data_IF_443650922824
#
_entry.id   IF_443650922824
#
_cell.length_a   1.000
_cell.length_b   1.000
_cell.length_c   1.000
_cell.angle_alpha   90.00
_cell.angle_beta   90.00
_cell.angle_gamma   90.00
#
_symmetry.space_group_name_H-M   'P 1'
#
loop_
_entity.id
_entity.type
_entity.pdbx_description
1 polymer ?
#
# COMPACT_ATOMS: atom_id res chain seq x y z
N UNK A 1 -3.33 -39.91 -16.57
CA UNK A 1 -2.61 -40.06 -16.25
C UNK A 1 -3.93 -38.92 -14.69
N UNK A 2 -4.25 -39.12 -14.14
CA UNK A 2 -4.89 -38.66 -12.75
C UNK A 2 -4.21 -37.49 -11.95
N UNK A 3 -4.45 -36.48 -12.42
CA UNK A 3 -3.92 -35.53 -11.28
C UNK A 3 -5.13 -35.16 -10.34
N UNK A 4 -5.74 -35.78 -9.26
CA UNK A 4 -6.21 -35.93 -8.16
C UNK A 4 -5.72 -34.72 -7.38
N UNK A 5 -6.34 -33.08 -7.20
CA UNK A 5 -6.16 -31.98 -6.31
C UNK A 5 -7.50 -32.26 -5.55
N UNK A 6 -6.70 -32.81 -4.46
CA UNK A 6 -7.35 -32.83 -3.14
C UNK A 6 -7.57 -31.52 -2.92
N UNK A 7 -8.37 -30.36 -2.74
CA UNK A 7 -8.56 -29.28 -2.22
C UNK A 7 -9.72 -29.89 -0.79
N UNK A 8 -8.69 -30.02 0.47
CA UNK A 8 -9.68 -30.15 1.97
C UNK A 8 -10.44 -28.95 1.87
N UNK A 9 -12.00 -29.66 1.46
CA UNK A 9 -13.13 -29.17 2.22
C UNK A 9 -13.50 -29.26 3.11
N UNK A 10 -13.14 -28.02 4.07
CA UNK A 10 -13.76 -28.36 5.33
C UNK A 10 -15.86 -28.32 4.96
N UNK A 11 -15.78 -29.21 6.32
CA UNK A 11 -17.84 -29.64 6.05
C UNK A 11 -18.20 -28.68 6.16
N UNK A 12 -18.82 -27.80 4.97
CA UNK A 12 -19.93 -26.76 5.62
C UNK A 12 -21.50 -27.34 5.88
N UNK A 13 -21.97 -26.92 6.93
CA UNK A 13 -23.28 -27.94 6.64
C UNK A 13 -23.96 -26.38 6.10
N UNK A 14 -25.14 -27.21 5.58
CA UNK A 14 -26.17 -26.04 4.74
C UNK A 14 -27.14 -25.65 6.19
N UNK A 15 -27.01 -24.35 6.71
CA UNK A 15 -28.44 -24.47 7.21
C UNK A 15 -28.61 -22.93 6.47
N UNK A 16 -30.15 -23.61 6.47
CA UNK A 16 -31.06 -22.64 5.21
C UNK A 16 -31.07 -21.01 5.63
N UNK A 17 -31.01 -20.54 5.09
CA UNK A 17 -30.96 -18.94 4.89
C UNK A 17 -29.56 -18.26 5.90
N UNK A 18 -28.36 -18.79 5.29
CA UNK A 18 -27.08 -17.85 5.70
C UNK A 18 -26.28 -17.68 4.54
N UNK A 19 -25.55 -16.47 4.35
CA UNK A 19 -24.59 -16.45 3.31
C UNK A 19 -23.71 -17.08 2.85
N UNK A 20 -23.69 -17.48 1.12
CA UNK A 20 -22.09 -18.60 0.89
C UNK A 20 -21.16 -17.71 0.56
N UNK A 21 -20.08 -18.16 1.70
CA UNK A 21 -18.67 -17.79 1.68
C UNK A 21 -17.77 -18.58 0.58
N UNK A 22 -17.79 -17.97 -0.71
CA UNK A 22 -16.32 -19.22 -1.33
C UNK A 22 -14.91 -17.69 -1.13
N UNK A 23 -14.09 -18.87 -0.29
CA UNK A 23 -13.08 -18.82 -0.35
C UNK A 23 -11.66 -18.69 -1.66
N UNK A 24 -11.38 -18.12 -1.93
CA UNK A 24 -10.00 -18.33 -3.20
C UNK A 24 -8.77 -18.75 -2.32
N UNK A 25 -8.25 -20.02 -2.27
CA UNK A 25 -7.32 -20.14 -1.96
C UNK A 25 -6.08 -20.17 -2.69
N UNK A 26 -5.42 -19.33 -2.57
CA UNK A 26 -3.77 -19.43 -3.46
C UNK A 26 -3.68 -20.06 -4.45
N UNK A 27 -4.00 -20.13 -5.62
CA UNK A 27 -3.46 -20.48 -7.37
C UNK A 27 -2.08 -20.00 -7.26
N UNK A 28 -1.13 -20.38 -8.31
CA UNK A 28 0.08 -20.06 -8.63
C UNK A 28 -0.34 -18.34 -9.49
N UNK A 29 -1.45 -18.31 -10.21
CA UNK A 29 -1.95 -17.22 -10.90
C UNK A 29 -2.36 -16.21 -10.02
N UNK A 30 -2.34 -14.69 -10.18
CA UNK A 30 -2.97 -13.78 -9.74
C UNK A 30 -3.92 -13.44 -10.46
N UNK A 31 -5.05 -13.57 -9.86
CA UNK A 31 -6.51 -13.15 -10.57
C UNK A 31 -7.10 -12.31 -9.70
N UNK A 32 -7.06 -10.76 -11.12
CA UNK A 32 -7.83 -9.80 -10.07
C UNK A 32 -9.61 -9.78 -9.99
N UNK A 33 -10.23 -9.01 -9.87
CA UNK A 33 -11.45 -8.58 -9.44
C UNK A 33 -12.42 -9.84 -10.53
N UNK A 34 -12.05 -9.26 -11.66
CA UNK A 34 -12.37 -10.05 -12.98
C UNK A 34 -12.48 -11.49 -12.84
N UNK A 35 -11.35 -12.43 -12.60
CA UNK A 35 -11.26 -13.61 -12.59
C UNK A 35 -11.76 -14.01 -11.48
N UNK A 36 -11.50 -13.44 -10.35
CA UNK A 36 -12.42 -14.17 -9.25
C UNK A 36 -13.70 -13.77 -9.37
N UNK A 37 -14.38 -12.81 -10.19
CA UNK A 37 -15.58 -13.08 -10.84
C UNK A 37 -16.78 -13.84 -11.08
N UNK A 38 -14.95 -14.32 -12.09
CA UNK A 38 -15.96 -15.40 -12.75
C UNK A 38 -15.69 -16.93 -12.83
N UNK A 39 -14.64 -16.76 -11.48
CA UNK A 39 -14.36 -17.98 -10.93
C UNK A 39 -15.40 -18.54 -10.22
N UNK A 40 -16.25 -17.29 -9.48
CA UNK A 40 -17.38 -17.94 -8.49
C UNK A 40 -18.48 -18.28 -9.27
N UNK A 41 -18.60 -17.34 -10.77
CA UNK A 41 -19.67 -17.90 -11.61
C UNK A 41 -20.24 -19.06 -11.93
N UNK A 42 -18.47 -19.86 -12.31
CA UNK A 42 -18.22 -20.90 -12.63
C UNK A 42 -18.72 -22.33 -11.94
N UNK A 43 -18.32 -21.56 -10.41
CA UNK A 43 -18.72 -22.55 -9.21
C UNK A 43 -20.14 -22.23 -8.58
N UNK A 44 -21.05 -21.41 -9.15
CA UNK A 44 -22.49 -21.55 -8.92
C UNK A 44 -22.80 -21.73 -9.87
N UNK A 45 -22.54 -22.27 -11.24
CA UNK A 45 -22.69 -22.84 -12.42
C UNK A 45 -22.52 -24.60 -11.83
N UNK A 46 -21.45 -24.83 -11.45
CA UNK A 46 -21.27 -26.27 -11.36
C UNK A 46 -21.93 -26.97 -9.78
N UNK A 47 -22.32 -25.53 -9.07
CA UNK A 47 -23.50 -26.46 -7.66
C UNK A 47 -24.48 -26.13 -7.94
N UNK A 48 -25.03 -25.49 -8.73
CA UNK A 48 -26.61 -25.14 -8.85
C UNK A 48 -26.78 -25.78 -9.81
N UNK A 49 -25.74 -25.84 -11.04
CA UNK A 49 -26.77 -25.75 -12.83
C UNK A 49 -27.06 -24.19 -12.96
N UNK A 50 -27.87 -24.33 -14.01
CA UNK A 50 -29.02 -23.20 -14.36
C UNK A 50 -30.07 -22.47 -13.70
N UNK A 51 -30.21 -23.21 -12.60
CA UNK A 51 -31.04 -22.20 -11.38
C UNK A 51 -30.43 -21.12 -10.61
N UNK A 52 -29.11 -21.17 -10.72
CA UNK A 52 -28.43 -19.86 -10.42
C UNK A 52 -28.91 -18.38 -11.37
N UNK A 53 -28.98 -18.69 -12.18
CA UNK A 53 -29.73 -17.28 -13.08
C UNK A 53 -30.38 -16.62 -11.86
N UNK A 54 -31.00 -17.64 -11.28
CA UNK A 54 -32.55 -16.57 -10.52
C UNK A 54 -32.34 -16.19 -9.72
N UNK A 55 -30.75 -15.75 -8.74
CA UNK A 55 -30.34 -16.10 -7.52
C UNK A 55 -30.58 -14.10 -7.34
N UNK A 56 -30.36 -14.06 -6.79
CA UNK A 56 -29.91 -12.30 -5.84
C UNK A 56 -29.05 -12.41 -5.58
N UNK A 57 -27.11 -12.43 -6.22
CA UNK A 57 -26.16 -13.09 -5.61
C UNK A 57 -25.23 -11.77 -5.27
N UNK A 58 -25.37 -11.41 -4.18
CA UNK A 58 -24.57 -10.24 -3.54
C UNK A 58 -22.42 -11.20 -3.50
N UNK A 59 -22.14 -10.75 -4.46
CA UNK A 59 -20.47 -11.20 -4.67
C UNK A 59 -20.01 -9.72 -3.75
N UNK A 60 -18.83 -10.49 -2.72
CA UNK A 60 -18.19 -9.48 -1.66
C UNK A 60 -16.74 -9.51 -2.40
N UNK A 61 -16.14 -9.22 -2.96
CA UNK A 61 -14.63 -9.42 -3.06
C UNK A 61 -13.87 -9.09 -1.09
N UNK A 62 -13.82 -10.02 -0.84
CA UNK A 62 -12.15 -9.58 0.06
C UNK A 62 -11.68 -9.16 -0.62
N UNK A 63 -10.86 -7.84 -0.49
CA UNK A 63 -9.98 -8.09 -1.28
C UNK A 63 -8.54 -8.25 -1.44
N UNK A 64 -9.06 -9.06 -2.68
CA UNK A 64 -7.47 -9.61 -3.52
C UNK A 64 -6.34 -8.67 -3.56
N UNK A 65 -5.03 -8.58 -2.93
CA UNK A 65 -4.17 -8.02 -3.16
C UNK A 65 -4.58 -6.42 -3.31
N UNK A 66 -5.52 -5.63 -2.63
CA UNK A 66 -5.90 -4.32 -3.12
C UNK A 66 -4.44 -3.56 -2.18
N UNK A 67 -3.94 -2.70 -3.36
CA UNK A 67 -2.95 -2.27 -3.18
C UNK A 67 -4.45 -0.63 -2.98
N UNK A 68 -5.32 -0.58 -1.80
CA UNK A 68 -5.98 0.22 -1.83
C UNK A 68 -5.87 0.83 0.06
N UNK A 69 -6.60 1.94 -0.20
CA UNK A 69 -6.48 3.09 1.39
C UNK A 69 -6.98 1.88 2.18
N UNK A 70 -6.70 1.40 3.00
CA UNK A 70 -7.10 0.36 4.15
C UNK A 70 -9.02 1.00 4.27
N UNK A 71 -8.94 2.34 4.35
CA UNK A 71 -10.48 2.25 4.31
C UNK A 71 -11.39 2.31 3.46
N UNK A 72 -10.95 2.30 2.02
CA UNK A 72 -11.82 2.11 1.03
C UNK A 72 -12.28 0.23 0.82
N UNK A 73 -11.46 -0.53 1.76
CA UNK A 73 -10.95 -2.12 1.83
C UNK A 73 -12.15 -2.36 3.02
N UNK A 74 -12.18 -1.50 4.03
CA UNK A 74 -13.13 -1.94 4.92
C UNK A 74 -14.64 -1.44 4.46
N UNK A 75 -14.80 -0.37 4.11
CA UNK A 75 -16.32 0.59 3.99
C UNK A 75 -16.41 -0.03 2.74
N UNK A 76 -15.96 -0.43 1.51
CA UNK A 76 -16.26 -1.18 0.46
C UNK A 76 -16.56 0.65 -0.72
N UNK A 77 -16.42 0.16 -1.99
CA UNK A 77 -16.11 0.94 -2.68
C UNK A 77 -17.31 2.37 -3.00
N UNK A 78 -18.78 1.78 -2.18
CA UNK A 78 -19.67 2.78 -2.47
C UNK A 78 -19.96 3.34 -0.87
N UNK A 79 -19.48 3.13 0.23
CA UNK A 79 -19.17 4.09 1.29
C UNK A 79 -17.85 4.55 1.50
N UNK A 80 -17.07 4.50 0.62
CA UNK A 80 -15.71 5.08 0.61
C UNK A 80 -16.08 6.52 0.27
N UNK A 81 -15.64 7.41 1.25
CA UNK A 81 -15.66 9.24 1.37
C UNK A 81 -14.75 9.35 0.62
N UNK A 82 -15.00 9.56 -0.79
CA UNK A 82 -13.77 10.52 -1.63
C UNK A 82 -14.07 12.52 -1.50
N UNK A 83 -12.76 12.72 -1.17
CA UNK A 83 -12.90 14.09 -1.40
C UNK A 83 -12.60 14.36 -2.65
N UNK A 84 -14.13 14.44 -3.47
CA UNK A 84 -14.28 15.42 -4.58
C UNK A 84 -16.13 15.86 -4.14
N UNK A 85 -16.05 16.79 -4.63
CA UNK A 85 -16.99 18.39 -4.30
C UNK A 85 -16.52 19.50 -4.56
N UNK A 86 -17.67 20.08 -4.63
CA UNK A 86 -16.74 21.93 -4.39
C UNK A 86 -17.65 22.58 -2.99
N UNK A 87 -16.76 22.91 -2.04
CA UNK A 87 -15.51 22.63 -2.07
C UNK A 87 -14.93 21.14 -1.53
N UNK A 88 -13.75 21.05 -2.02
CA UNK A 88 -13.07 20.08 -1.73
C UNK A 88 -12.49 20.03 -0.52
N UNK A 89 -13.23 19.34 0.58
CA UNK A 89 -12.58 18.83 2.01
C UNK A 89 -11.37 17.71 1.86
N UNK A 90 -10.65 17.92 2.87
CA UNK A 90 -9.53 17.44 3.90
C UNK A 90 -10.35 15.92 3.89
N UNK A 91 -10.17 14.58 3.97
CA UNK A 91 -10.55 13.49 5.37
C UNK A 91 -9.61 13.26 5.99
N UNK A 92 -9.73 12.89 7.36
CA UNK A 92 -8.95 12.63 8.54
C UNK A 92 -9.99 11.42 9.33
N UNK A 93 -9.23 10.42 9.09
CA UNK A 93 -10.06 9.21 9.20
C UNK A 93 -8.95 8.38 10.57
N UNK A 94 -9.15 8.19 11.91
CA UNK A 94 -9.06 7.91 12.72
C UNK A 94 -7.00 7.83 13.24
N UNK A 95 -6.50 9.41 12.88
CA UNK A 95 -5.19 10.60 13.35
C UNK A 95 -5.48 11.32 14.05
N UNK A 96 -4.40 11.48 14.38
CA UNK A 96 -4.34 12.74 15.28
C UNK A 96 -3.42 13.50 14.74
N UNK A 97 -4.01 14.95 14.75
CA UNK A 97 -3.12 16.35 14.14
C UNK A 97 -2.83 17.45 15.46
N UNK A 98 -1.65 17.57 15.51
CA UNK A 98 -1.58 18.70 16.59
C UNK A 98 -1.43 20.00 16.17
N UNK A 99 -2.04 21.09 16.76
CA UNK A 99 -2.21 22.26 16.85
C UNK A 99 -1.16 23.18 15.83
N UNK A 100 -1.63 23.49 14.61
CA UNK A 100 -0.26 23.54 13.77
C UNK A 100 0.05 22.91 12.80
N UNK A 101 -0.09 21.99 12.53
CA UNK A 101 -0.28 20.63 11.39
C UNK A 101 -1.09 21.41 10.54
N UNK A 102 -1.08 21.54 9.13
CA UNK A 102 -2.00 22.18 8.27
C UNK A 102 -2.13 20.96 7.03
N UNK A 103 -3.12 20.46 6.37
CA UNK A 103 -3.58 19.83 5.57
C UNK A 103 -4.43 20.26 4.39
N UNK A 104 -3.94 20.38 2.98
CA UNK A 104 -4.36 20.83 1.66
C UNK A 104 -5.34 20.22 1.65
N UNK A 105 -6.81 20.88 0.58
CA UNK A 105 -7.92 20.00 0.14
C UNK A 105 -7.71 18.97 -0.70
N UNK A 106 -8.56 17.90 -0.44
CA UNK A 106 -8.57 16.72 -1.01
C UNK A 106 -7.56 15.82 -0.79
N UNK A 107 -6.82 15.99 0.00
CA UNK A 107 -6.29 14.96 0.58
C UNK A 107 -6.56 14.36 1.97
N UNK A 108 -5.92 13.03 2.07
CA UNK A 108 -6.24 11.84 2.96
C UNK A 108 -5.20 11.49 3.84
N UNK A 109 -5.79 11.93 5.38
CA UNK A 109 -5.01 11.66 6.83
C UNK A 109 -5.60 10.28 7.30
N UNK A 110 -5.11 8.82 7.37
CA UNK A 110 -5.83 7.90 7.94
C UNK A 110 -4.92 6.91 8.71
N UNK A 111 -4.92 6.72 10.26
CA UNK A 111 -4.23 6.18 10.96
C UNK A 111 -2.85 6.70 11.26
N UNK A 112 -2.83 8.48 11.30
CA UNK A 112 -1.89 8.47 11.18
C UNK A 112 -1.32 9.59 12.61
N UNK A 113 -0.16 9.89 12.69
CA UNK A 113 -0.02 11.11 13.96
C UNK A 113 0.79 12.24 13.11
N UNK A 114 0.18 13.56 13.51
CA UNK A 114 1.06 14.63 12.70
C UNK A 114 1.60 15.37 13.73
N UNK A 115 2.57 16.15 13.94
CA UNK A 115 3.37 16.87 15.02
C UNK A 115 3.09 18.36 14.35
N UNK A 116 3.10 19.38 15.01
CA UNK A 116 2.71 20.90 14.72
C UNK A 116 3.18 21.53 13.72
N UNK A 117 4.17 21.42 13.18
CA UNK A 117 4.92 21.58 12.35
C UNK A 117 5.11 20.79 10.72
N UNK A 118 3.90 20.32 10.51
CA UNK A 118 3.71 19.57 9.52
C UNK A 118 2.83 19.86 8.72
N UNK A 119 2.82 20.29 7.48
CA UNK A 119 2.01 20.72 6.52
C UNK A 119 1.82 19.45 5.27
N UNK A 120 0.81 19.10 4.98
CA UNK A 120 0.63 18.87 3.37
C UNK A 120 0.34 19.31 2.36
N UNK A 121 0.52 18.99 1.40
CA UNK A 121 -0.32 19.56 0.30
C UNK A 121 -1.16 19.15 -0.14
N UNK A 122 -1.78 19.22 -1.29
CA UNK A 122 -3.03 19.24 -1.72
C UNK A 122 -3.16 17.80 -2.31
N UNK A 123 -4.73 16.62 -2.45
CA UNK A 123 -4.63 15.70 -2.88
C UNK A 123 -3.64 14.90 -3.13
N UNK A 124 -2.85 14.62 -1.32
CA UNK A 124 -1.88 13.96 -0.85
C UNK A 124 -2.65 12.66 -0.14
N UNK A 125 -1.87 11.89 -0.15
CA UNK A 125 -2.45 10.38 0.79
C UNK A 125 -1.30 10.14 1.86
N UNK A 126 -1.75 10.07 3.46
CA UNK A 126 -0.55 9.99 4.26
C UNK A 126 -1.82 8.63 5.27
N UNK A 127 -0.58 7.38 5.27
CA UNK A 127 -1.69 6.29 6.06
C UNK A 127 -0.33 5.97 6.38
N UNK A 128 -0.70 5.47 8.02
CA UNK A 128 0.34 4.53 9.03
C UNK A 128 1.62 5.48 9.42
N UNK A 129 1.53 6.49 9.03
CA UNK A 129 3.07 6.80 10.06
C UNK A 129 2.72 8.34 10.74
N UNK A 130 3.93 8.29 11.30
CA UNK A 130 4.28 9.24 12.45
C UNK A 130 5.28 10.22 11.96
N UNK A 131 4.83 11.21 12.15
CA UNK A 131 5.43 12.57 10.97
C UNK A 131 5.67 13.70 12.65
N UNK A 132 6.74 13.69 13.21
CA UNK A 132 7.28 14.72 14.22
C UNK A 132 8.59 15.27 13.77
N UNK A 133 8.43 15.70 13.06
CA UNK A 133 9.38 16.71 12.13
C UNK A 133 9.03 18.09 11.60
N UNK A 134 9.63 19.33 11.41
CA UNK A 134 9.49 20.50 10.55
C UNK A 134 9.61 20.23 9.35
N UNK A 135 8.36 19.69 8.00
CA UNK A 135 8.43 19.20 7.12
C UNK A 135 7.17 19.10 5.96
N UNK A 136 7.46 20.17 4.94
CA UNK A 136 6.59 20.47 4.19
C UNK A 136 6.30 19.01 2.58
N UNK A 137 5.37 18.03 2.85
CA UNK A 137 4.84 17.10 2.39
C UNK A 137 4.50 18.00 0.49
N UNK A 138 4.71 17.67 -0.37
CA UNK A 138 4.01 18.21 -1.63
C UNK A 138 2.76 17.58 -2.14
N UNK A 139 2.00 18.17 -2.70
CA UNK A 139 0.99 18.15 -3.26
C UNK A 139 0.72 16.69 -4.38
N UNK A 140 -0.68 16.08 -4.14
CA UNK A 140 -0.11 14.94 -5.25
C UNK A 140 0.87 13.88 -4.91
N UNK A 141 1.11 13.56 -3.43
CA UNK A 141 2.21 13.04 -3.21
C UNK A 141 1.04 11.86 -1.88
N UNK A 142 1.82 10.53 -2.33
CA UNK A 142 0.78 9.04 -1.77
C UNK A 142 2.56 8.30 -0.57
N UNK A 143 1.76 8.69 0.74
CA UNK A 143 2.92 8.17 1.86
C UNK A 143 2.51 7.27 2.98
N UNK A 144 3.29 5.90 2.59
CA UNK A 144 2.42 5.10 3.56
C UNK A 144 3.62 4.21 4.18
N UNK A 145 3.64 3.87 5.39
CA UNK A 145 4.55 3.57 6.52
C UNK A 145 3.67 1.91 6.56
N UNK A 146 4.46 0.87 6.78
CA UNK A 146 4.36 -0.29 7.29
C UNK A 146 5.44 -0.84 8.21
N UNK A 147 4.69 -1.98 8.87
CA UNK A 147 5.58 -2.49 10.09
C UNK A 147 6.03 -3.49 9.15
N UNK A 148 7.09 -4.13 9.08
CA UNK A 148 7.66 -4.89 8.60
C UNK A 148 8.53 -6.09 9.61
N UNK A 149 8.06 -7.68 9.28
CA UNK A 149 8.91 -8.34 9.71
C UNK A 149 10.12 -9.19 9.36
N UNK A 150 11.62 -8.67 9.70
CA UNK A 150 12.53 -9.41 9.18
C UNK A 150 13.48 -9.90 10.14
N UNK A 151 14.17 -11.07 10.48
CA UNK A 151 14.91 -11.65 11.11
C UNK A 151 14.31 -11.49 12.34
N UNK A 152 13.00 -12.13 12.73
CA UNK A 152 12.00 -12.38 13.59
C UNK A 152 12.55 -11.00 14.25
N UNK A 153 12.37 -9.87 13.82
CA UNK A 153 12.67 -8.34 14.43
C UNK A 153 11.42 -7.16 13.57
N UNK A 154 10.51 -6.35 14.42
CA UNK A 154 9.84 -5.25 13.25
C UNK A 154 10.57 -4.38 13.36
N UNK A 155 10.57 -4.22 12.07
CA UNK A 155 11.53 -3.21 11.54
C UNK A 155 9.81 -2.04 10.46
N UNK A 156 10.53 -0.69 10.45
CA UNK A 156 9.52 0.19 9.67
C UNK A 156 10.06 0.98 8.80
N UNK A 157 9.13 0.66 7.85
CA UNK A 157 9.62 1.17 6.10
C UNK A 157 8.22 2.01 5.48
N UNK A 158 8.68 3.31 5.54
CA UNK A 158 7.89 4.00 4.46
C UNK A 158 8.04 4.02 3.01
N UNK A 159 7.05 4.25 2.03
CA UNK A 159 6.91 3.97 0.98
C UNK A 159 6.85 5.86 0.52
N UNK A 160 7.14 6.56 -0.25
CA UNK A 160 6.71 7.32 -1.23
C UNK A 160 6.80 7.73 -2.42
N UNK A 161 5.75 8.03 -3.40
CA UNK A 161 5.53 8.09 -4.48
C UNK A 161 4.81 9.22 -5.15
N UNK A 162 4.79 10.31 -6.25
CA UNK A 162 3.63 11.01 -7.28
C UNK A 162 2.48 10.15 -7.01
N UNK A 163 1.67 10.64 -6.55
CA UNK A 163 0.30 9.70 -7.37
C UNK A 163 0.23 9.72 -9.24
N UNK A 164 0.91 10.66 -9.70
CA UNK A 164 1.33 10.60 -11.07
C UNK A 164 2.59 9.29 -11.47
N UNK A 165 3.00 8.93 -10.13
CA UNK A 165 3.60 7.32 -10.84
C UNK A 165 3.41 6.50 -11.08
N UNK A 166 3.95 5.69 -12.40
CA UNK A 166 3.59 4.87 -12.82
C UNK A 166 3.92 3.80 -12.44
N UNK A 167 3.44 2.86 -11.50
CA UNK A 167 3.94 2.10 -10.73
C UNK A 167 3.93 0.46 -11.30
N UNK A 168 3.06 0.70 -12.53
CA UNK A 168 2.69 -0.67 -13.11
C UNK A 168 4.38 -1.26 -14.60
N UNK A 169 4.27 0.40 -14.59
CA UNK A 169 5.40 0.27 -15.82
C UNK A 169 6.86 0.15 -15.31
N UNK A 170 7.38 -1.27 -16.26
CA UNK A 170 8.48 -1.79 -15.86
C UNK A 170 9.29 -2.33 -17.48
N UNK A 171 10.39 -2.25 -17.50
CA UNK A 171 11.65 -2.66 -18.15
C UNK A 171 12.00 -3.78 -18.13
N UNK A 172 12.71 -4.38 -19.49
CA UNK A 172 13.06 -6.06 -19.18
C UNK A 172 14.86 -6.00 -19.08
N UNK A 173 15.22 -4.84 -19.21
CA UNK A 173 16.86 -5.08 -19.04
C UNK A 173 16.83 -3.34 -18.42
N UNK A 174 18.20 -3.86 -17.33
CA UNK A 174 18.55 -2.35 -16.45
C UNK A 174 19.15 -1.38 -17.59
N UNK A 175 19.68 -1.64 -18.37
CA UNK A 175 19.71 -0.46 -19.71
C UNK A 175 18.62 0.64 -19.49
N UNK A 176 17.64 0.14 -19.74
CA UNK A 176 16.52 0.88 -19.81
C UNK A 176 15.67 1.65 -18.47
N UNK A 177 16.53 1.27 -17.71
CA UNK A 177 15.67 1.75 -16.15
C UNK A 177 15.57 3.67 -16.04
N UNK A 178 16.36 4.19 -16.77
CA UNK A 178 15.93 5.75 -17.33
C UNK A 178 14.92 6.06 -17.80
N UNK A 179 14.14 5.12 -17.93
CA UNK A 179 13.36 5.61 -18.65
C UNK A 179 11.62 5.19 -17.44
N UNK A 180 11.63 4.62 -16.33
CA UNK A 180 11.02 4.32 -15.01
C UNK A 180 11.57 6.12 -14.45
N UNK A 181 10.46 6.60 -13.80
CA UNK A 181 10.05 8.28 -13.54
C UNK A 181 9.61 7.80 -11.74
N UNK A 182 10.52 8.47 -11.12
CA UNK A 182 10.14 8.80 -9.96
C UNK A 182 9.60 10.54 -9.58
N UNK A 183 8.79 10.63 -8.96
CA UNK A 183 8.55 11.92 -9.35
C UNK A 183 8.62 12.76 -10.56
N UNK A 184 8.51 12.45 -11.57
CA UNK A 184 8.31 13.00 -12.87
C UNK A 184 10.58 12.82 -13.14
N UNK A 185 11.10 12.47 -12.78
CA UNK A 185 12.71 12.35 -12.88
C UNK A 185 12.84 11.23 -13.10
N UNK A 186 13.54 10.81 -13.60
CA UNK A 186 14.14 9.26 -14.39
C UNK A 186 14.46 8.50 -12.85
N UNK A 187 14.41 7.30 -12.79
CA UNK A 187 15.07 6.26 -11.80
C UNK A 187 16.42 6.23 -11.71
N UNK A 188 16.81 6.67 -12.96
CA UNK A 188 18.56 6.37 -12.71
C UNK A 188 19.20 7.85 -12.06
N UNK A 189 18.51 8.89 -12.41
CA UNK A 189 19.03 10.00 -11.99
C UNK A 189 18.64 9.77 -10.38
N UNK A 190 17.79 9.16 -9.94
CA UNK A 190 16.74 9.34 -8.12
C UNK A 190 18.08 8.32 -7.83
N UNK A 191 18.73 7.51 -8.57
CA UNK A 191 19.68 6.27 -8.01
C UNK A 191 21.00 7.23 -7.69
N UNK A 192 21.40 7.69 -8.34
CA UNK A 192 22.69 8.37 -8.17
C UNK A 192 22.67 9.15 -7.29
N UNK A 193 21.57 9.91 -7.15
CA UNK A 193 21.16 11.07 -5.77
C UNK A 193 21.29 10.50 -4.53
N UNK A 194 20.78 9.18 -4.39
CA UNK A 194 20.85 8.59 -3.50
C UNK A 194 22.01 7.48 -3.34
N UNK A 195 23.18 7.81 -3.94
CA UNK A 195 24.65 6.82 -3.85
C UNK A 195 23.91 5.34 -3.71
N UNK A 196 22.91 4.84 -4.82
CA UNK A 196 22.10 3.56 -5.27
C UNK A 196 23.30 2.92 -6.38
N UNK A 197 24.10 2.19 -6.26
CA UNK A 197 24.38 1.55 -7.55
C UNK A 197 23.85 0.03 -8.26
N UNK A 198 23.17 0.88 -9.67
CA UNK A 198 22.42 0.00 -10.19
C UNK A 198 23.21 -1.48 -10.42
N UNK A 199 22.96 -2.48 -10.27
CA UNK A 199 22.91 -3.59 -9.97
C UNK A 199 21.93 -4.72 -10.01
N UNK A 200 22.32 -5.93 -10.25
CA UNK A 200 21.23 -7.40 -10.05
C UNK A 200 20.59 -7.43 -8.61
N UNK A 201 21.20 -6.34 -7.91
CA UNK A 201 20.42 -6.82 -6.80
C UNK A 201 19.84 -5.54 -6.40
N UNK A 202 19.18 -4.71 -7.33
CA UNK A 202 18.77 -3.32 -6.75
C UNK A 202 17.42 -3.84 -7.18
N UNK A 203 17.11 -5.30 -7.51
CA UNK A 203 15.37 -5.13 -7.70
C UNK A 203 14.92 -6.77 -6.81
N UNK A 204 13.89 -6.83 -6.61
CA UNK A 204 13.54 -7.60 -6.18
C UNK A 204 13.20 -8.86 -6.61
N UNK A 205 13.34 -9.25 -7.65
CA UNK A 205 12.88 -10.49 -8.34
C UNK A 205 13.82 -10.79 -9.72
N UNK A 206 14.43 -11.91 -9.76
CA UNK A 206 15.07 -12.05 -11.42
C UNK A 206 14.11 -12.12 -12.32
N UNK A 207 13.47 -12.02 -12.25
CA UNK A 207 12.04 -11.65 -13.16
C UNK A 207 12.08 -10.64 -14.40
N UNK A 208 11.68 -10.56 -15.43
CA UNK A 208 12.48 -9.28 -16.56
C UNK A 208 11.36 -7.92 -16.41
N UNK A 209 10.89 -8.33 -14.96
CA UNK A 209 9.93 -6.81 -14.79
C UNK A 209 10.30 -6.18 -13.62
N UNK A 210 11.38 -4.91 -14.00
CA UNK A 210 12.16 -4.21 -13.76
C UNK A 210 11.34 -2.64 -13.59
N UNK A 211 10.81 -2.47 -12.01
CA UNK A 211 9.83 -1.45 -12.14
C UNK A 211 9.99 -0.12 -10.32
N UNK A 212 9.38 0.69 -10.42
CA UNK A 212 9.22 0.99 -9.24
C UNK A 212 8.78 0.25 -7.77
N UNK A 213 7.98 -0.70 -8.27
CA UNK A 213 7.42 -1.69 -7.55
C UNK A 213 8.35 -2.41 -6.66
N UNK A 214 9.08 -3.18 -7.53
CA UNK A 214 10.64 -4.14 -7.26
C UNK A 214 11.72 -3.48 -6.92
N UNK A 215 12.22 -2.09 -7.66
CA UNK A 215 12.76 -1.40 -6.80
C UNK A 215 12.96 -1.32 -5.22
N UNK A 216 15.00 -1.77 -5.15
CA UNK A 216 14.74 -1.64 -3.50
C UNK A 216 15.43 -0.47 -3.42
N UNK A 217 14.40 0.18 -2.97
CA UNK A 217 15.02 2.05 -2.85
C UNK A 217 14.15 2.51 -1.14
N UNK A 218 13.36 1.56 -0.46
CA UNK A 218 13.31 2.23 0.93
C UNK A 218 14.35 1.77 1.76
N UNK A 219 14.37 2.28 2.82
CA UNK A 219 14.98 2.43 3.60
C UNK A 219 14.46 1.13 5.28
N UNK A 220 14.43 0.14 5.77
CA UNK A 220 14.03 -0.33 7.13
C UNK A 220 14.80 0.56 8.36
N UNK A 221 14.18 0.97 9.01
CA UNK A 221 14.25 1.73 9.97
C UNK A 221 13.77 1.36 11.55
N UNK A 222 14.69 1.37 12.51
CA UNK A 222 14.08 0.94 13.75
C UNK A 222 12.81 1.61 14.29
N UNK A 223 12.47 2.61 13.93
CA UNK A 223 11.30 3.08 14.41
C UNK A 223 10.34 3.86 12.72
N UNK A 224 8.91 3.98 13.44
CA UNK A 224 8.15 4.66 12.11
C UNK A 224 8.42 5.59 12.05
N UNK A 225 8.96 6.75 12.55
CA UNK A 225 9.34 8.22 12.35
C UNK A 225 10.80 8.78 11.89
N UNK A 226 11.55 7.79 12.15
CA UNK A 226 13.19 7.55 11.31
C UNK A 226 12.38 6.95 9.62
N UNK A 227 11.77 6.08 9.36
CA UNK A 227 11.25 5.70 8.26
C UNK A 227 10.75 6.91 7.61
N UNK A 228 9.77 7.24 8.08
CA UNK A 228 9.13 8.81 6.93
C UNK A 228 10.14 9.68 6.83
N UNK A 229 11.12 10.04 7.59
CA UNK A 229 11.76 11.22 8.23
C UNK A 229 13.51 11.34 6.56
N UNK A 230 13.61 9.29 6.29
CA UNK A 230 14.35 8.99 5.51
C UNK A 230 13.51 9.16 4.13
N UNK A 231 12.37 8.44 4.37
CA UNK A 231 11.83 8.40 2.78
C UNK A 231 11.42 9.93 2.09
N UNK A 232 11.15 11.12 3.15
CA UNK A 232 10.78 12.42 2.96
C UNK A 232 11.92 13.26 2.50
N UNK A 233 13.14 12.66 3.20
CA UNK A 233 14.47 13.32 2.89
C UNK A 233 14.64 12.83 1.35
N UNK A 234 14.70 11.64 0.70
CA UNK A 234 14.67 10.92 -0.64
C UNK A 234 13.72 11.40 -1.68
N UNK A 235 12.62 12.40 -0.85
CA UNK A 235 11.56 12.61 -2.14
C UNK A 235 12.08 14.38 -1.88
N UNK A 236 13.00 15.17 -0.65
CA UNK A 236 13.67 15.94 -1.17
C UNK A 236 14.50 16.29 -1.86
N UNK A 237 15.68 15.06 -1.89
CA UNK A 237 16.55 14.90 -2.61
C UNK A 237 16.48 14.93 -3.98
N UNK A 238 15.76 14.30 -4.30
CA UNK A 238 14.83 14.46 -5.80
C UNK A 238 14.14 16.19 -6.38
N UNK A 239 13.72 16.49 -5.59
CA UNK A 239 13.12 17.96 -5.50
C UNK A 239 13.75 19.09 -5.54
N UNK A 240 15.27 18.92 -5.20
CA UNK A 240 16.05 19.88 -4.93
C UNK A 240 17.52 19.21 -5.54
N UNK A 241 17.01 18.54 -6.32
CA UNK A 241 18.58 18.05 -7.11
C UNK A 241 19.65 17.78 -6.10
N UNK A 242 19.92 17.55 -4.89
CA UNK A 242 20.76 17.16 -4.07
C UNK A 242 21.41 15.65 -3.34
N UNK A 243 22.54 16.12 -3.13
CA UNK A 243 22.58 14.26 -2.64
C UNK A 243 22.35 13.78 -1.45
N UNK A 244 21.54 12.49 -1.16
CA UNK A 244 21.60 12.20 -0.31
C UNK A 244 21.68 10.37 -0.22
N UNK A 245 22.87 10.15 0.33
CA UNK A 245 23.21 8.95 0.29
C UNK A 245 22.61 7.89 1.33
N UNK A 246 21.75 6.89 0.93
CA UNK A 246 21.54 5.84 1.60
C UNK A 246 22.08 4.69 1.77
N UNK A 247 23.60 5.04 2.09
CA UNK A 247 24.33 3.98 2.89
C UNK A 247 23.89 3.20 4.19
N UNK A 248 23.97 2.21 4.39
CA UNK A 248 24.32 1.84 5.52
C UNK A 248 22.68 1.18 6.05
N UNK A 249 21.70 1.12 5.46
CA UNK A 249 20.75 0.64 5.26
C UNK A 249 19.74 -0.56 4.62
N UNK A 250 19.39 -1.19 5.32
CA UNK A 250 19.04 -2.21 4.47
C UNK A 250 17.55 -1.66 4.06
N UNK A 251 17.72 -1.98 2.29
CA UNK A 251 16.76 -1.19 1.71
C UNK A 251 15.33 -2.26 0.83
N UNK A 252 14.16 -1.98 0.85
CA UNK A 252 13.44 -2.67 0.64
C UNK A 252 12.86 -2.69 -0.44
N UNK A 253 12.10 -3.16 -1.17
CA UNK A 253 10.86 -2.63 -2.24
C UNK A 253 9.72 -3.11 -1.86
N UNK A 254 8.56 -2.27 -2.46
CA UNK A 254 7.80 -2.39 -2.05
C UNK A 254 6.53 -3.41 -2.04
N UNK A 255 7.46 -4.49 -3.22
CA UNK A 255 6.87 -5.91 -3.16
C UNK A 255 7.49 -7.14 -1.78
N UNK A 256 8.39 -6.68 -1.78
CA UNK A 256 9.36 -7.18 -0.32
C UNK A 256 8.28 -6.61 1.31
N UNK A 257 8.52 -5.37 0.82
CA UNK A 257 7.57 -4.61 2.13
C UNK A 257 5.99 -5.76 2.33
N UNK A 258 5.31 -6.06 1.08
CA UNK A 258 3.97 -6.55 1.70
C UNK A 258 4.19 -8.08 2.03
N UNK A 259 5.40 -8.31 1.69
CA UNK A 259 5.23 -10.36 1.69
C UNK A 259 6.07 -9.83 3.30
N UNK A 260 6.85 -8.92 3.50
CA UNK A 260 7.29 -9.05 5.01
C UNK A 260 6.21 -8.33 6.24
N UNK A 261 5.02 -8.18 5.90
CA UNK A 261 4.25 -7.31 6.45
C UNK A 261 3.58 -7.43 7.58
N UNK A 262 3.69 -7.10 8.63
CA UNK A 262 3.33 -7.35 10.29
C UNK A 262 2.36 -6.55 10.29
N UNK A 263 1.17 -7.27 10.31
CA UNK A 263 -0.16 -7.22 10.33
C UNK A 263 -0.29 -6.66 12.21
N UNK A 264 0.64 -7.29 12.91
CA UNK A 264 -0.25 -7.51 14.39
C UNK A 264 0.23 -6.11 14.95
N UNK A 265 1.55 -5.80 14.42
CA UNK A 265 2.02 -4.29 14.83
C UNK A 265 1.52 -3.32 14.45
N UNK A 266 1.22 -3.38 13.26
CA UNK A 266 0.59 -1.99 12.32
C UNK A 266 -0.86 -2.43 13.19
N UNK A 267 -1.71 -3.11 13.49
CA UNK A 267 -2.65 -2.75 14.25
C UNK A 267 -2.60 -2.82 16.03
N UNK A 268 -1.47 -3.00 16.38
CA UNK A 268 -1.55 -2.34 17.30
C UNK A 268 -1.51 -0.64 17.52
N UNK A 269 -0.35 -0.27 16.21
CA UNK A 269 -0.29 1.43 16.51
C UNK A 269 -1.61 1.98 16.27
N UNK A 270 -2.58 1.00 15.28
CA UNK A 270 -3.70 1.59 15.23
C UNK A 270 -4.70 1.44 15.94
N UNK A 271 -4.78 0.87 17.20
CA UNK A 271 -5.10 0.67 18.62
C UNK A 271 -4.82 1.51 19.29
N UNK A 272 -3.45 2.44 19.43
CA UNK A 272 -2.70 3.26 20.02
C UNK A 272 -3.65 4.15 20.08
N UNK A 273 -3.52 4.93 18.44
CA UNK A 273 -4.45 5.70 18.31
C UNK A 273 -5.96 6.02 18.64
N UNK A 274 -6.58 4.87 18.34
CA UNK A 274 -8.07 4.73 18.88
C UNK A 274 -8.55 5.26 20.05
N UNK A 275 -7.49 4.54 21.27
CA UNK A 275 -7.31 4.66 22.50
C UNK A 275 -6.99 6.42 22.63
N UNK A 276 -5.89 6.84 22.24
CA UNK A 276 -6.45 7.98 22.33
C UNK A 276 -6.95 9.16 21.96
N UNK A 277 -7.42 8.69 20.59
CA UNK A 277 -8.82 9.80 20.44
C UNK A 277 -9.77 9.51 21.08
N UNK A 278 -10.64 8.11 21.68
CA UNK A 278 -11.68 8.00 22.74
C UNK A 278 -11.06 8.66 24.00
N UNK A 279 -10.04 8.76 24.78
CA UNK A 279 -9.82 9.40 26.02
C UNK A 279 -9.78 10.60 25.87
N UNK A 280 -9.29 11.51 25.42
CA UNK A 280 -9.25 13.08 24.89
C UNK A 280 -10.87 13.49 24.25
N UNK A 281 -11.63 12.69 24.57
CA UNK A 281 -13.05 13.18 24.45
C UNK A 281 -13.88 12.97 26.20
#
# INVERSE_FOLDING_TARGET
MDCSVRTGLGNFREVSGHPLTLADTKTFFSLGNGGSTLHVLRCLEDLYGDKWTSFIVLLIHSGGYSQRLPNASALGKIFTALPFGDPIYQIIIQSILEPGCFVGPGSVIEYSRMGPEVSVGKSSIISGSYINLKVDIPSNCFLSSLSVKINNQVKYVSMVFSVEDDLKKSVKSLSDIHSLHFFGVSLLECLDLWGIEVSDQLFSNESTRLGLWTARIFPACSTLSESVRLSLQMLNSVQHMSAFKLNGFKLLSVEEMLTYKDVEDMLKFRKQIYNEIRLQR
#
